data_IF_577167588633
#
_entry.id   IF_577167588633
#
_cell.length_a   1.000
_cell.length_b   1.000
_cell.length_c   1.000
_cell.angle_alpha   90.00
_cell.angle_beta   90.00
_cell.angle_gamma   90.00
#
_symmetry.space_group_name_H-M   'P 1'
#
loop_
_entity.id
_entity.type
_entity.pdbx_description
1 polymer ?
#
# COMPACT_ATOMS: atom_id res chain seq x y z
N UNK A 1 17.67 -9.90 -26.49
CA UNK A 1 16.15 -9.97 -26.61
C UNK A 1 15.36 -10.35 -25.47
N UNK A 2 14.99 -10.21 -24.64
CA UNK A 2 14.69 -10.78 -23.68
C UNK A 2 14.11 -9.41 -22.42
N UNK A 3 12.98 -9.02 -22.07
CA UNK A 3 11.79 -10.19 -22.00
C UNK A 3 10.41 -9.34 -22.22
N UNK A 4 9.65 -10.28 -21.98
CA UNK A 4 8.24 -10.14 -21.18
C UNK A 4 7.33 -9.01 -21.96
N UNK A 5 5.98 -9.58 -22.86
CA UNK A 5 4.51 -9.17 -22.53
C UNK A 5 4.48 -9.15 -20.99
N UNK A 6 4.07 -7.91 -20.58
CA UNK A 6 3.11 -7.64 -19.30
C UNK A 6 2.33 -6.59 -19.82
N UNK A 7 1.33 -7.12 -20.49
CA UNK A 7 -0.51 -6.62 -20.17
C UNK A 7 -0.21 -5.24 -19.78
N UNK A 8 -1.27 -4.87 -20.54
CA UNK A 8 -1.63 -3.07 -19.95
C UNK A 8 -2.36 -2.99 -18.95
N UNK A 9 -1.42 -2.56 -17.84
CA UNK A 9 -1.91 -1.97 -16.53
C UNK A 9 -0.61 -1.04 -16.23
N UNK A 10 -1.34 0.35 -16.26
CA UNK A 10 -0.56 1.39 -16.06
C UNK A 10 0.10 0.96 -14.53
N UNK A 11 1.26 0.89 -14.12
CA UNK A 11 1.97 0.32 -13.40
C UNK A 11 2.60 1.94 -12.54
N UNK A 12 2.08 1.94 -10.99
CA UNK A 12 3.12 3.16 -10.52
C UNK A 12 4.40 3.32 -10.90
N UNK A 13 5.29 2.34 -11.23
CA UNK A 13 6.54 2.88 -11.76
C UNK A 13 6.57 3.56 -12.67
N UNK A 14 5.75 3.40 -14.12
CA UNK A 14 5.71 3.83 -15.08
C UNK A 14 5.03 5.67 -14.73
N UNK A 15 4.13 5.75 -13.64
CA UNK A 15 3.56 7.03 -14.15
C UNK A 15 4.47 7.92 -12.96
N UNK A 16 5.25 7.39 -12.10
CA UNK A 16 6.49 8.02 -11.58
C UNK A 16 7.47 8.07 -12.67
N UNK A 17 8.03 7.46 -13.65
CA UNK A 17 8.92 7.71 -14.35
C UNK A 17 8.39 8.63 -15.62
N UNK A 18 6.90 9.04 -16.11
CA UNK A 18 6.43 9.63 -16.57
C UNK A 18 6.32 10.99 -15.93
N UNK A 19 6.35 11.14 -15.03
CA UNK A 19 5.52 12.43 -14.18
C UNK A 19 6.72 13.09 -13.14
N UNK A 20 7.36 12.09 -12.88
CA UNK A 20 8.89 12.33 -11.69
C UNK A 20 9.93 12.17 -12.44
N UNK A 21 10.06 11.49 -13.23
CA UNK A 21 11.26 11.29 -14.11
C UNK A 21 12.12 10.57 -13.44
N UNK A 22 11.49 9.85 -11.91
CA UNK A 22 12.14 9.15 -11.32
C UNK A 22 12.21 7.61 -10.38
N UNK A 23 12.36 6.84 -10.31
CA UNK A 23 11.57 5.90 -9.46
C UNK A 23 12.16 5.97 -7.72
N UNK A 24 11.24 5.89 -6.83
CA UNK A 24 11.71 5.99 -5.18
C UNK A 24 12.72 5.05 -4.91
N UNK A 25 13.91 5.47 -4.59
CA UNK A 25 14.88 4.20 -4.28
C UNK A 25 14.79 3.35 -2.62
N UNK A 26 14.50 4.18 -2.00
CA UNK A 26 13.83 3.42 -0.83
C UNK A 26 12.58 3.52 -0.50
N UNK A 27 12.22 2.53 0.86
CA UNK A 27 10.93 2.47 1.63
C UNK A 27 10.05 3.72 1.24
N UNK A 28 10.93 4.67 2.17
CA UNK A 28 10.37 5.96 2.37
C UNK A 28 9.69 6.84 1.04
N UNK A 29 10.73 6.50 0.27
CA UNK A 29 10.04 7.24 -1.24
C UNK A 29 9.23 6.91 -1.77
N UNK A 30 8.82 4.93 -1.80
CA UNK A 30 7.73 4.78 -1.90
C UNK A 30 6.85 5.00 -1.49
N UNK A 31 6.77 4.88 0.14
CA UNK A 31 5.49 5.07 1.21
C UNK A 31 4.92 7.15 1.28
N UNK A 32 5.97 8.29 0.67
CA UNK A 32 5.75 9.23 0.10
C UNK A 32 5.11 9.14 -1.01
N UNK A 33 4.92 8.63 -2.41
CA UNK A 33 4.93 8.56 -3.15
C UNK A 33 3.30 7.90 -3.24
N UNK A 34 3.38 6.94 -2.50
CA UNK A 34 1.90 6.26 -1.76
C UNK A 34 0.81 6.68 -1.38
N UNK A 35 1.13 7.66 0.03
CA UNK A 35 0.23 8.95 0.60
C UNK A 35 0.13 10.15 -0.49
N UNK A 36 0.46 10.71 -1.44
CA UNK A 36 0.60 11.10 -2.43
C UNK A 36 -0.64 10.93 -3.40
N UNK A 37 -0.70 9.64 -3.97
CA UNK A 37 -1.74 9.02 -4.43
C UNK A 37 -3.08 8.82 -3.54
N UNK A 38 -2.89 8.59 -2.51
CA UNK A 38 -4.38 8.42 -1.59
C UNK A 38 -4.65 9.69 -1.66
N UNK A 39 -3.79 10.46 -0.91
CA UNK A 39 -4.80 11.91 -1.14
C UNK A 39 -5.25 12.51 -2.35
N UNK A 40 -4.85 11.88 -3.76
CA UNK A 40 -5.45 12.20 -4.91
C UNK A 40 -6.91 11.13 -5.11
N UNK A 41 -6.81 10.41 -3.96
CA UNK A 41 -8.23 9.45 -3.85
C UNK A 41 -7.54 8.23 -4.78
N UNK A 42 -6.54 8.39 -5.30
CA UNK A 42 -5.80 6.90 -6.47
C UNK A 42 -5.66 5.81 -5.42
N UNK A 43 -6.70 5.29 -4.49
CA UNK A 43 -6.54 4.34 -4.03
C UNK A 43 -5.41 2.70 -4.25
N UNK A 44 -5.99 3.13 -5.63
CA UNK A 44 -5.63 1.37 -6.23
C UNK A 44 -3.68 1.40 -6.35
N UNK A 45 -3.14 3.02 -7.00
CA UNK A 45 -2.04 2.76 -6.91
C UNK A 45 -1.19 3.29 -5.58
N UNK A 46 -1.76 3.93 -4.77
CA UNK A 46 -1.75 4.19 -3.38
C UNK A 46 -1.00 2.66 -3.12
N UNK A 47 -2.13 1.79 -2.93
CA UNK A 47 -1.93 0.29 -2.47
C UNK A 47 -0.55 -0.04 -2.92
N UNK A 48 -0.55 0.07 -4.55
CA UNK A 48 1.03 -0.79 -4.75
C UNK A 48 1.96 -0.08 -4.67
N UNK A 49 2.15 1.54 -4.52
CA UNK A 49 3.15 2.27 -3.94
C UNK A 49 3.49 2.09 -2.24
N UNK A 50 2.49 1.50 -1.63
CA UNK A 50 2.75 1.07 -0.03
C UNK A 50 3.56 -0.26 -0.07
N UNK A 51 2.86 -1.40 -1.16
CA UNK A 51 3.67 -2.75 -1.13
C UNK A 51 5.05 -2.44 -1.29
N UNK A 52 4.83 -2.11 -2.61
CA UNK A 52 6.59 -1.69 -2.88
C UNK A 52 7.43 -0.96 -1.29
N UNK A 53 6.62 -0.09 -0.79
CA UNK A 53 7.30 0.18 0.82
C UNK A 53 7.60 -0.53 1.51
N UNK A 54 6.65 -1.77 1.75
CA UNK A 54 6.46 -3.34 2.99
C UNK A 54 8.11 -3.85 2.43
N UNK A 55 7.58 -3.68 1.24
CA UNK A 55 8.90 -5.00 0.70
C UNK A 55 10.43 -4.63 0.97
N UNK A 56 10.62 -3.54 0.71
CA UNK A 56 11.76 -2.62 0.90
C UNK A 56 11.73 -2.91 2.77
N UNK A 57 10.80 -2.02 3.16
CA UNK A 57 11.06 -1.87 4.48
C UNK A 57 9.89 -2.67 5.40
N UNK A 58 9.85 -3.92 5.53
CA UNK A 58 9.08 -4.50 6.58
C UNK A 58 8.51 -4.23 7.63
N UNK A 59 9.27 -3.25 8.31
CA UNK A 59 8.98 -2.99 9.70
C UNK A 59 8.23 -1.20 9.69
N UNK A 60 8.17 -1.25 8.13
CA UNK A 60 7.30 0.27 8.37
C UNK A 60 5.43 -0.15 8.53
N UNK A 61 5.50 0.35 9.85
CA UNK A 61 4.04 -0.22 10.15
C UNK A 61 2.96 1.02 9.28
N UNK A 62 3.61 2.25 9.80
CA UNK A 62 3.25 3.25 9.77
C UNK A 62 2.24 3.34 7.86
N UNK A 63 3.23 2.01 7.02
CA UNK A 63 2.82 1.81 5.41
C UNK A 63 1.89 0.93 5.74
N UNK A 64 1.88 -0.06 6.14
CA UNK A 64 0.76 -1.15 6.50
C UNK A 64 -0.76 -0.41 7.22
N UNK A 65 -0.98 0.51 8.31
CA UNK A 65 -1.90 1.20 8.27
C UNK A 65 -2.66 2.20 7.35
N UNK A 66 -1.89 2.46 6.33
CA UNK A 66 -2.40 3.75 5.70
C UNK A 66 -2.93 2.55 3.91
N UNK A 67 -2.29 1.50 3.88
CA UNK A 67 -2.46 0.64 3.22
C UNK A 67 -3.43 -0.26 3.33
N UNK A 68 -3.87 -0.43 4.40
CA UNK A 68 -5.11 -0.95 4.94
C UNK A 68 -6.08 0.04 4.66
N UNK A 69 -5.94 1.58 4.80
CA UNK A 69 -7.49 2.25 5.17
C UNK A 69 -7.71 2.30 3.38
N UNK A 70 -6.21 2.40 2.35
CA UNK A 70 -6.55 2.85 1.02
C UNK A 70 -7.01 0.86 0.18
N UNK A 71 -6.75 -0.35 1.58
CA UNK A 71 -7.82 -1.36 0.73
C UNK A 71 -9.15 -0.91 1.16
N UNK A 72 -9.39 -0.40 2.42
CA UNK A 72 -10.91 -0.38 2.84
C UNK A 72 -11.65 -0.06 1.64
N UNK A 73 -10.76 1.74 1.17
CA UNK A 73 -11.38 2.60 0.26
C UNK A 73 -12.09 2.19 -1.13
N UNK A 74 -10.96 0.73 -1.65
CA UNK A 74 -11.29 0.21 -2.59
C UNK A 74 -12.23 -1.05 -2.25
N UNK A 75 -12.66 -1.04 -1.30
CA UNK A 75 -13.69 -2.39 -0.97
C UNK A 75 -12.54 -3.84 -1.30
N UNK A 76 -11.83 -3.53 -0.61
CA UNK A 76 -10.71 -4.81 -0.22
C UNK A 76 -10.04 -5.42 0.79
N UNK A 77 -11.18 -5.63 1.48
CA UNK A 77 -11.24 -5.54 2.98
C UNK A 77 -10.64 -6.88 3.50
N UNK A 78 -10.14 -7.92 2.70
CA UNK A 78 -9.65 -9.16 2.97
C UNK A 78 -7.70 -8.55 3.13
N UNK A 79 -7.84 -8.23 1.91
CA UNK A 79 -6.22 -7.21 1.57
C UNK A 79 -6.21 -6.22 3.12
N UNK A 80 -7.28 -5.18 2.97
CA UNK A 80 -6.99 -4.36 4.93
C UNK A 80 -6.71 -5.31 5.79
N UNK A 81 -7.33 -6.39 5.88
CA UNK A 81 -7.34 -7.01 7.25
C UNK A 81 -5.79 -7.96 7.47
N UNK A 82 -5.47 -8.21 6.02
CA UNK A 82 -3.60 -8.65 6.27
C UNK A 82 -2.81 -7.82 6.65
N UNK A 83 -3.10 -6.57 5.75
CA UNK A 83 -1.71 -5.67 6.39
C UNK A 83 -2.14 -4.72 7.16
N UNK A 84 -2.88 -4.81 8.29
CA UNK A 84 -3.48 -4.24 9.88
C UNK A 84 -2.69 -5.69 10.40
N UNK A 85 -3.07 -6.82 10.19
CA UNK A 85 -2.46 -8.16 11.11
C UNK A 85 -0.59 -8.11 11.31
N UNK A 86 -0.68 -7.72 10.23
CA UNK A 86 1.35 -7.66 9.70
C UNK A 86 1.93 -5.90 10.49
N UNK A 87 0.59 -4.93 10.83
CA UNK A 87 0.79 -4.10 11.17
C UNK A 87 0.63 -4.10 13.05
N UNK A 88 -0.14 -4.79 13.43
CA UNK A 88 -0.08 -4.85 14.85
C UNK A 88 1.00 -5.87 14.92
N UNK A 89 1.28 -7.12 14.54
CA UNK A 89 2.31 -7.81 14.58
C UNK A 89 3.83 -6.81 14.92
N UNK A 90 3.73 -5.79 14.40
CA UNK A 90 4.76 -4.80 14.21
C UNK A 90 4.98 -3.62 15.77
N UNK A 91 4.26 -3.81 16.51
CA UNK A 91 3.76 -3.09 17.64
C UNK A 91 3.16 -1.72 17.40
N UNK A 92 2.00 -1.93 16.80
CA UNK A 92 1.48 -0.73 16.17
C UNK A 92 0.19 -1.26 17.36
N UNK A 93 -0.47 -0.52 18.20
CA UNK A 93 -1.76 -0.69 19.34
C UNK A 93 -2.44 0.32 18.87
N UNK A 94 -2.42 0.69 17.90
CA UNK A 94 -3.95 1.26 17.21
C UNK A 94 -4.21 0.95 15.99
N UNK A 95 -3.79 -0.41 15.31
CA UNK A 95 -4.37 -0.55 14.31
C UNK A 95 -4.81 -2.08 14.99
N UNK A 96 -5.09 -2.78 15.72
CA UNK A 96 -5.66 -3.44 16.86
C UNK A 96 -7.44 -3.41 16.93
N UNK A 97 -7.61 -2.49 17.41
CA UNK A 97 -8.99 -1.59 17.42
C UNK A 97 -9.35 -2.00 15.81
N UNK A 98 -8.34 -1.38 14.47
CA UNK A 98 -9.31 -1.23 13.24
C UNK A 98 -9.34 -3.00 12.63
N UNK A 99 -8.53 -3.51 12.79
CA UNK A 99 -8.53 -5.15 12.81
C UNK A 99 -9.69 -5.78 13.53
N UNK A 100 -10.29 -5.61 14.82
CA UNK A 100 -11.50 -6.07 15.27
C UNK A 100 -12.62 -5.31 14.31
N UNK A 101 -12.53 -4.41 14.47
CA UNK A 101 -13.73 -3.62 13.27
C UNK A 101 -14.23 -4.12 12.44
N UNK A 102 -13.28 -4.46 11.43
CA UNK A 102 -13.16 -4.86 10.18
C UNK A 102 -14.07 -6.33 10.19
N UNK A 103 -12.86 -7.26 10.98
CA UNK A 103 -13.06 -8.55 11.28
C UNK A 103 -14.87 -8.89 12.09
N UNK A 104 -14.88 -7.91 13.32
CA UNK A 104 -16.61 -7.89 13.57
C UNK A 104 -17.15 -8.24 12.33
N UNK A 105 -17.35 -7.05 11.43
CA UNK A 105 -18.27 -6.66 10.39
C UNK A 105 -18.35 -8.11 9.28
N UNK A 106 -18.07 -9.56 10.06
CA UNK A 106 -18.08 -10.52 9.61
C UNK A 106 -18.94 -11.87 9.75
N UNK A 107 -20.17 -11.00 10.63
CA UNK A 107 -21.19 -12.43 10.57
C UNK A 107 -22.11 -12.60 9.36
#
# INVERSE_FOLDING_TARGET
MGETTATTQSTVDEWLLLRVGALPRNSLGWFRAGVGFYNKKEYARSIECFQKSVELDPQNYNAFQIMARACIAVNRKEDAIAALKQSVNLDNPSDWQLLVELTAYRE
#
